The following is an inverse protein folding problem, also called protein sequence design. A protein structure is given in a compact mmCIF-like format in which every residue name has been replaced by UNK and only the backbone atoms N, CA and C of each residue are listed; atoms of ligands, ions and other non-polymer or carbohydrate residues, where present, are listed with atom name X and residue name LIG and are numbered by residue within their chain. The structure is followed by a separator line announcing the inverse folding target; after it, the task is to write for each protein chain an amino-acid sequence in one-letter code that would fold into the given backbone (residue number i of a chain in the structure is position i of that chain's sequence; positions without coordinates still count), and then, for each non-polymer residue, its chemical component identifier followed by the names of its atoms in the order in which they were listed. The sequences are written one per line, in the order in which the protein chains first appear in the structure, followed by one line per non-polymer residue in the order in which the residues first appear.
data_IF_391232836350
#
_entry.id   IF_391232836350
#
_cell.length_a   1.000
_cell.length_b   1.000
_cell.length_c   1.000
_cell.angle_alpha   90.00
_cell.angle_beta   90.00
_cell.angle_gamma   90.00
#
_symmetry.space_group_name_H-M   'P 1'
#
loop_
_entity.id
_entity.type
_entity.pdbx_description
1 polymer ?
#
# COMPACT_ATOMS: atom_id res chain seq x y z
N UNK A 1 -15.65 -11.35 5.57
CA UNK A 1 -15.15 -11.71 7.22
C UNK A 1 -15.75 -10.78 7.95
N UNK A 2 -15.21 -10.83 9.44
CA UNK A 2 -15.14 -10.06 10.47
C UNK A 2 -15.05 -8.94 10.46
N UNK A 3 -13.52 -8.77 10.09
CA UNK A 3 -12.72 -7.66 9.12
C UNK A 3 -13.65 -6.68 8.40
N UNK A 4 -14.31 -7.18 7.65
CA UNK A 4 -14.96 -6.52 6.51
C UNK A 4 -16.08 -5.60 7.43
N UNK A 5 -16.61 -6.40 7.85
CA UNK A 5 -18.15 -5.77 8.92
C UNK A 5 -17.84 -4.94 10.09
N UNK A 6 -16.85 -5.16 10.36
CA UNK A 6 -15.68 -3.89 11.55
C UNK A 6 -15.48 -2.89 10.84
N UNK A 7 -14.51 -2.99 9.42
CA UNK A 7 -14.15 -1.70 8.83
C UNK A 7 -15.39 -0.83 8.25
N UNK A 8 -16.66 -1.68 7.41
CA UNK A 8 -17.70 -1.42 7.30
C UNK A 8 -18.76 -0.33 8.45
N UNK A 9 -18.56 -0.82 9.29
CA UNK A 9 -19.42 -0.10 10.52
C UNK A 9 -18.19 1.29 10.70
N UNK A 10 -17.24 1.06 10.46
CA UNK A 10 -16.59 1.95 11.31
C UNK A 10 -16.15 2.97 9.62
N UNK A 11 -16.28 3.00 8.60
CA UNK A 11 -16.83 3.82 7.37
C UNK A 11 -17.93 4.32 7.50
N UNK A 12 -18.87 3.75 8.07
CA UNK A 12 -20.53 4.11 8.07
C UNK A 12 -20.34 5.14 9.25
N UNK A 13 -19.68 4.77 10.60
CA UNK A 13 -19.38 5.94 11.56
C UNK A 13 -18.58 7.35 11.20
N UNK A 14 -17.71 7.40 10.10
CA UNK A 14 -16.50 7.91 9.44
C UNK A 14 -16.82 8.66 8.45
N UNK A 15 -18.16 8.85 7.75
CA UNK A 15 -18.16 9.22 6.36
C UNK A 15 -17.18 9.87 5.23
N UNK A 16 -16.10 11.22 5.90
CA UNK A 16 -14.89 11.51 5.30
C UNK A 16 -13.69 10.10 4.88
N UNK A 17 -13.80 8.95 5.82
CA UNK A 17 -13.00 7.80 5.08
C UNK A 17 -13.10 7.29 3.89
N UNK A 18 -14.38 7.50 3.30
CA UNK A 18 -14.93 7.11 2.12
C UNK A 18 -14.51 8.01 1.06
N UNK A 19 -13.24 8.61 0.27
CA UNK A 19 -13.73 8.99 -0.71
C UNK A 19 -13.18 8.61 -1.70
N UNK A 20 -13.92 8.68 -3.18
CA UNK A 20 -13.35 8.49 -4.33
C UNK A 20 -12.35 9.22 -5.12
N UNK A 21 -11.28 9.34 -5.22
CA UNK A 21 -10.65 10.03 -5.73
C UNK A 21 -10.52 9.46 -7.66
N UNK A 22 -10.93 10.17 -8.48
CA UNK A 22 -11.28 9.86 -9.58
C UNK A 22 -9.49 9.75 -10.29
N UNK A 23 -9.29 8.91 -9.99
CA UNK A 23 -7.53 7.75 -10.82
C UNK A 23 -7.76 8.80 -12.50
N UNK A 24 -6.73 9.70 -12.51
CA UNK A 24 -6.56 10.15 -14.05
C UNK A 24 -5.28 8.94 -14.74
N UNK A 25 -5.61 7.75 -15.23
CA UNK A 25 -4.73 6.71 -15.94
C UNK A 25 -3.90 8.09 -16.84
N UNK A 26 -2.69 8.78 -16.07
CA UNK A 26 -0.83 9.18 -16.98
C UNK A 26 -1.75 7.88 -18.43
N UNK A 27 -1.12 8.56 -19.22
CA UNK A 27 -0.79 8.09 -20.79
C UNK A 27 0.34 7.97 -20.90
N UNK A 28 1.29 7.76 -19.58
CA UNK A 28 2.60 7.50 -19.53
C UNK A 28 3.48 6.34 -19.54
N UNK A 29 4.33 6.21 -20.94
CA UNK A 29 4.65 5.02 -20.85
C UNK A 29 5.18 4.20 -19.91
N UNK A 30 5.55 4.83 -19.17
CA UNK A 30 6.08 4.28 -17.95
C UNK A 30 4.72 3.53 -16.64
N UNK A 31 4.36 2.66 -16.28
CA UNK A 31 3.97 2.33 -15.12
C UNK A 31 4.35 2.92 -14.04
N UNK A 32 3.46 3.82 -13.02
CA UNK A 32 3.88 4.42 -11.95
C UNK A 32 3.01 4.09 -10.95
N UNK A 33 4.16 3.26 -9.74
CA UNK A 33 3.86 2.66 -8.78
C UNK A 33 4.19 3.19 -7.66
N UNK A 34 3.02 3.35 -6.75
CA UNK A 34 3.42 4.17 -5.30
C UNK A 34 3.61 3.38 -4.08
N UNK A 35 4.43 3.58 -3.13
CA UNK A 35 4.71 2.71 -1.91
C UNK A 35 4.55 3.49 -1.02
N UNK A 36 3.41 3.37 0.13
CA UNK A 36 2.85 3.91 0.98
C UNK A 36 2.93 3.28 2.28
N UNK A 37 3.86 4.25 3.26
CA UNK A 37 4.53 3.51 4.77
C UNK A 37 4.48 4.29 5.26
N UNK A 38 4.71 4.10 6.51
CA UNK A 38 5.41 5.10 7.68
C UNK A 38 6.87 4.38 8.26
N UNK A 39 7.29 3.15 7.69
CA UNK A 39 8.37 2.21 8.34
C UNK A 39 9.87 1.87 6.98
N UNK A 40 9.79 3.27 6.40
CA UNK A 40 10.85 3.67 5.41
C UNK A 40 12.03 3.58 6.62
N UNK A 41 12.51 2.68 7.62
CA UNK A 41 13.76 3.06 8.29
C UNK A 41 14.14 1.43 8.25
N UNK A 42 14.95 1.44 9.20
CA UNK A 42 15.59 -0.30 9.78
C UNK A 42 14.55 -0.96 10.93
N UNK A 43 13.30 -1.34 10.11
CA UNK A 43 12.60 -1.83 10.64
C UNK A 43 12.00 -3.23 9.81
N UNK A 44 11.00 -4.33 10.38
CA UNK A 44 11.04 -5.40 9.45
C UNK A 44 10.21 -4.94 8.09
N UNK A 45 9.35 -4.12 7.89
CA UNK A 45 8.23 -3.51 7.07
C UNK A 45 9.36 -3.30 5.16
N UNK A 46 10.60 -2.37 6.12
CA UNK A 46 11.50 -2.06 4.85
C UNK A 46 12.09 -2.98 4.94
N UNK A 47 13.11 -4.18 5.53
CA UNK A 47 13.45 -5.40 5.09
C UNK A 47 13.15 -6.00 4.26
N UNK A 48 11.49 -5.98 4.05
CA UNK A 48 10.69 -6.83 2.91
C UNK A 48 10.43 -5.99 1.84
N UNK A 49 10.29 -4.43 2.02
CA UNK A 49 10.04 -3.70 0.71
C UNK A 49 11.25 -3.19 0.19
N UNK A 50 11.89 -2.80 0.85
CA UNK A 50 12.94 -1.74 0.06
C UNK A 50 13.86 -1.86 -1.36
N UNK A 51 14.16 -3.91 -1.14
CA UNK A 51 14.91 -4.31 -2.23
C UNK A 51 13.63 -4.04 -3.34
N UNK A 52 12.55 -4.37 -3.14
CA UNK A 52 11.65 -4.81 -4.74
C UNK A 52 11.31 -2.81 -4.95
N UNK A 53 11.71 -1.84 -4.05
CA UNK A 53 11.08 0.06 -4.62
C UNK A 53 12.76 -0.24 -5.16
N UNK A 54 13.81 -0.46 -4.83
CA UNK A 54 14.64 -0.82 -5.29
C UNK A 54 14.79 -0.71 -6.75
N UNK A 55 14.57 -2.20 -7.17
CA UNK A 55 14.49 -3.27 -8.04
C UNK A 55 13.28 -2.85 -9.02
N UNK A 56 12.47 -2.21 -8.66
CA UNK A 56 11.20 -1.69 -9.66
C UNK A 56 11.75 -0.55 -10.27
N UNK A 57 12.29 0.74 -9.35
CA UNK A 57 13.23 1.50 -9.84
C UNK A 57 14.30 1.82 -10.77
N UNK A 58 15.08 0.83 -10.56
CA UNK A 58 16.04 0.74 -11.77
C UNK A 58 15.35 -0.18 -12.89
N UNK A 59 14.20 -0.44 -13.32
CA UNK A 59 13.43 -0.74 -14.75
C UNK A 59 13.07 0.38 -15.34
N UNK A 60 13.10 0.51 -16.85
CA UNK A 60 12.86 1.57 -17.29
C UNK A 60 11.59 1.44 -17.84
N UNK A 61 10.63 0.68 -17.60
CA UNK A 61 8.87 0.44 -17.91
C UNK A 61 8.30 0.72 -16.52
N UNK A 62 8.92 1.64 -15.31
CA UNK A 62 8.15 2.08 -13.72
C UNK A 62 8.70 3.37 -13.76
N UNK A 63 7.86 3.54 -12.98
CA UNK A 63 8.18 4.96 -12.30
C UNK A 63 8.12 4.56 -11.03
N UNK A 64 8.75 4.88 -9.78
CA UNK A 64 8.43 4.46 -8.30
C UNK A 64 8.19 5.58 -7.66
N UNK A 65 7.16 6.19 -6.68
CA UNK A 65 7.20 7.08 -5.79
C UNK A 65 7.11 6.65 -4.18
N UNK A 66 7.62 6.48 -3.29
CA UNK A 66 7.79 6.57 -2.22
C UNK A 66 6.87 7.46 -1.27
N UNK A 67 5.30 7.41 -1.00
CA UNK A 67 5.02 8.08 0.15
C UNK A 67 5.11 7.71 1.43
N UNK A 68 6.23 8.77 2.58
CA UNK A 68 6.77 8.37 3.57
C UNK A 68 6.24 9.18 4.28
N UNK A 69 5.48 8.38 5.25
CA UNK A 69 4.89 8.96 6.96
C UNK A 69 6.11 8.33 8.02
N UNK A 70 7.09 8.11 7.70
CA UNK A 70 8.68 7.76 8.80
C UNK A 70 8.97 9.13 9.35
N UNK A 71 8.10 9.11 10.45
CA UNK A 71 8.91 10.58 11.98
C UNK A 71 10.39 10.30 11.94
N UNK A 72 11.27 8.94 11.54
CA UNK A 72 12.69 9.35 12.10
C UNK A 72 13.01 8.68 10.80
N UNK A 73 14.13 9.48 9.85
CA UNK A 73 14.84 8.45 8.82
C UNK A 73 15.91 8.10 9.35
N UNK A 74 16.92 7.05 8.59
CA UNK A 74 17.43 6.72 9.17
C UNK A 74 18.57 6.39 7.43
N UNK A 75 19.97 5.58 7.44
CA UNK A 75 20.24 5.18 6.06
C UNK A 75 19.72 4.21 5.32
N UNK A 76 18.91 3.79 5.79
CA UNK A 76 18.10 2.83 4.78
C UNK A 76 17.01 3.39 4.18
N UNK A 77 16.58 4.41 4.51
CA UNK A 77 15.51 5.33 3.45
C UNK A 77 16.52 5.80 2.56
N UNK A 78 17.73 6.18 2.71
CA UNK A 78 18.40 6.57 1.78
C UNK A 78 19.17 5.76 0.41
N UNK A 79 19.48 4.50 1.14
CA UNK A 79 19.68 3.04 0.42
C UNK A 79 18.65 3.02 -0.41
N UNK A 80 17.23 2.92 0.30
CA UNK A 80 15.57 2.76 -0.52
C UNK A 80 15.64 3.54 -1.80
N UNK A 81 16.20 4.94 -2.44
CA UNK A 81 15.76 5.93 -2.70
C UNK A 81 16.70 5.99 -3.84
N UNK A 82 17.89 5.06 -3.43
CA UNK A 82 19.46 5.19 -4.15
C UNK A 82 19.20 4.71 -5.59
N UNK A 83 17.98 3.82 -6.08
CA UNK A 83 18.10 4.07 -7.43
C UNK A 83 17.08 4.65 -8.46
N UNK A 84 16.90 5.67 -8.06
CA UNK A 84 15.79 6.65 -8.70
C UNK A 84 14.32 7.03 -8.06
N UNK A 85 14.06 6.17 -7.06
CA UNK A 85 12.45 6.29 -6.52
C UNK A 85 12.21 7.32 -6.05
N UNK A 86 11.47 8.62 -6.08
CA UNK A 86 10.58 9.79 -5.75
C UNK A 86 10.35 9.72 -4.96
N UNK A 87 10.78 10.34 -3.71
CA UNK A 87 10.48 10.19 -2.06
C UNK A 87 9.41 11.76 -1.86
N UNK A 88 8.78 11.04 -1.16
CA UNK A 88 7.54 12.05 -1.44
C UNK A 88 7.34 12.02 0.57
N UNK A 89 7.46 13.03 1.13
CA UNK A 89 7.13 12.75 3.05
C UNK A 89 5.98 13.33 3.14
N UNK A 90 5.14 12.51 3.90
CA UNK A 90 3.37 13.07 4.42
C UNK A 90 3.28 12.41 5.35
N UNK A 91 2.15 13.05 5.80
CA UNK A 91 1.72 12.76 7.17
C UNK A 91 0.65 11.49 7.30
N UNK A 92 0.34 11.51 6.22
CA UNK A 92 -1.07 10.02 5.63
C UNK A 92 -2.02 10.70 6.81
N UNK A 93 -2.58 12.10 6.23
CA UNK A 93 -3.97 12.50 7.08
C UNK A 93 -5.19 12.29 6.21
N UNK A 94 -6.01 12.35 6.34
CA UNK A 94 -7.11 12.71 5.31
C UNK A 94 -6.89 13.89 4.45
N UNK A 95 -6.69 14.73 5.19
CA UNK A 95 -6.33 15.80 3.97
C UNK A 95 -4.88 15.42 2.90
N UNK A 96 -4.03 14.71 3.40
CA UNK A 96 -2.87 14.73 2.74
C UNK A 96 -3.09 13.29 1.34
N UNK A 97 -4.14 13.01 1.49
CA UNK A 97 -5.08 11.53 0.48
C UNK A 97 -4.97 12.69 -0.83
N UNK A 98 -5.30 13.72 -0.71
CA UNK A 98 -5.10 14.26 -2.23
C UNK A 98 -4.23 14.83 -3.44
N UNK A 99 -2.62 14.39 -2.27
CA UNK A 99 -1.42 13.92 -2.50
C UNK A 99 -0.95 13.15 -3.62
N UNK A 100 -1.89 11.91 -2.80
CA UNK A 100 -1.69 11.00 -4.21
C UNK A 100 -2.60 10.83 -5.51
N UNK A 101 -1.71 11.66 -6.09
CA UNK A 101 -1.90 11.74 -7.74
C UNK A 101 -1.14 11.53 -8.65
N UNK A 102 -1.92 10.77 -9.70
CA UNK A 102 -1.16 9.93 -11.03
C UNK A 102 -0.04 8.65 -10.60
N UNK A 103 -0.83 7.78 -9.62
CA UNK A 103 -0.41 6.48 -9.81
C UNK A 103 -1.49 5.70 -10.09
N UNK A 104 -0.87 4.72 -10.82
CA UNK A 104 -1.29 3.91 -11.25
C UNK A 104 -1.74 2.54 -10.47
N UNK A 105 -0.62 1.92 -9.78
CA UNK A 105 -0.82 1.03 -8.45
C UNK A 105 -0.15 1.87 -7.17
N UNK A 106 -1.27 2.10 -6.10
CA UNK A 106 -0.42 2.22 -4.85
C UNK A 106 -0.51 0.86 -4.20
N UNK A 107 0.53 0.62 -3.47
CA UNK A 107 1.23 -0.53 -2.35
C UNK A 107 1.22 -0.27 -1.09
N UNK A 108 0.06 -0.37 -0.14
CA UNK A 108 0.74 -0.43 1.16
C UNK A 108 1.74 -1.07 2.20
N UNK A 109 2.99 -0.42 2.49
CA UNK A 109 3.51 -1.77 2.80
C UNK A 109 3.23 -1.90 4.13
N UNK A 110 2.25 -1.89 4.80
CA UNK A 110 1.52 -1.80 6.14
C UNK A 110 0.27 -1.67 6.26
N UNK A 111 -0.66 -2.29 6.76
CA UNK A 111 -1.83 -1.66 7.23
C UNK A 111 -2.33 -2.59 8.39
N UNK A 112 -2.93 -1.46 9.33
CA UNK A 112 -2.91 -2.14 10.87
C UNK A 112 -2.11 -1.08 11.96
N UNK A 113 -0.59 -1.50 11.70
CA UNK A 113 0.28 -1.13 12.41
C UNK A 113 0.02 0.80 13.03
N UNK A 114 -0.13 1.13 12.04
CA UNK A 114 -0.89 2.76 12.13
C UNK A 114 -2.19 3.21 12.09
N UNK A 115 -2.94 3.73 12.52
CA UNK A 115 -4.28 4.34 12.35
C UNK A 115 -4.07 4.83 11.05
N UNK A 116 -3.14 5.61 10.63
CA UNK A 116 -2.91 6.31 9.61
C UNK A 116 -2.89 6.21 8.66
N UNK A 117 -1.50 5.13 8.03
CA UNK A 117 -2.17 4.31 6.67
C UNK A 117 -3.82 3.36 6.58
N UNK A 118 -4.19 3.24 7.66
CA UNK A 118 -5.59 2.57 7.80
C UNK A 118 -6.65 3.20 6.67
N UNK A 119 -6.61 4.97 7.87
CA UNK A 119 -7.20 6.12 7.02
C UNK A 119 -7.50 6.24 5.13
N UNK A 120 -6.13 6.00 4.87
CA UNK A 120 -5.68 6.00 3.57
C UNK A 120 -5.95 5.14 3.20
N UNK A 121 -6.36 3.82 3.67
CA UNK A 121 -6.46 2.55 2.95
C UNK A 121 -8.44 2.44 2.49
N UNK A 122 -9.13 3.39 3.02
CA UNK A 122 -10.55 3.74 3.57
C UNK A 122 -11.04 4.04 2.08
N UNK A 123 -10.16 5.14 1.09
CA UNK A 123 -10.12 5.53 0.03
C UNK A 123 -9.47 4.61 -1.34
N UNK A 124 -10.06 4.72 -2.44
CA UNK A 124 -9.44 4.32 -3.80
C UNK A 124 -8.97 5.90 -4.15
N UNK A 125 -7.63 5.89 -3.96
CA UNK A 125 -6.81 6.83 -4.18
C UNK A 125 -5.78 6.28 -5.07
N UNK A 126 -5.86 5.23 -5.94
CA UNK A 126 -5.19 4.86 -7.32
C UNK A 126 -6.37 3.46 -8.01
N UNK A 127 -6.03 3.07 -9.12
CA UNK A 127 -6.69 2.53 -10.10
C UNK A 127 -6.79 0.77 -9.39
N UNK A 128 -5.43 0.45 -9.31
CA UNK A 128 -5.29 -0.39 -8.53
C UNK A 128 -4.57 -0.45 -7.24
N UNK A 129 -5.04 -0.76 -5.94
CA UNK A 129 -4.68 -0.80 -4.41
C UNK A 129 -4.02 -2.08 -3.63
N UNK A 130 -2.98 -2.33 -3.77
CA UNK A 130 -2.60 -3.55 -2.93
C UNK A 130 -2.26 -3.33 -1.73
N UNK A 131 -2.51 -4.54 -0.56
CA UNK A 131 -1.61 -4.48 0.31
C UNK A 131 -0.81 -5.39 0.03
N UNK A 132 0.95 -5.28 1.00
CA UNK A 132 1.66 -6.61 0.45
C UNK A 132 1.81 -7.13 1.95
N UNK A 133 2.12 -7.96 2.01
CA UNK A 133 2.24 -9.32 3.05
C UNK A 133 3.46 -8.28 4.02
N UNK A 134 2.91 -7.88 5.19
CA UNK A 134 4.14 -7.51 6.31
C UNK A 134 3.20 -7.75 7.70
N UNK A 135 1.76 -8.00 7.81
CA UNK A 135 0.93 -8.21 8.58
C UNK A 135 -0.23 -9.53 8.08
N UNK A 136 -0.41 -10.50 8.93
CA UNK A 136 -0.76 -12.00 8.33
C UNK A 136 -2.87 -11.53 8.02
N UNK A 137 -3.14 -10.76 8.51
CA UNK A 137 -4.16 -10.51 8.35
C UNK A 137 -4.99 -9.65 6.89
N UNK A 138 -6.18 -10.55 6.52
CA UNK A 138 -6.89 -9.17 5.20
C UNK A 138 -7.19 -7.99 6.23
N UNK A 139 -6.89 -7.05 5.13
CA UNK A 139 -7.60 -5.39 5.39
C UNK A 139 -8.89 -5.12 6.22
N UNK A 140 -9.83 -6.46 5.26
CA UNK A 140 -11.26 -6.26 5.09
C UNK A 140 -11.88 -4.87 4.70
N UNK A 141 -11.31 -4.75 3.76
CA UNK A 141 -11.30 -3.43 2.74
C UNK A 141 -11.88 -3.84 1.38
N UNK A 142 -12.38 -4.88 0.63
CA UNK A 142 -12.47 -5.16 -0.48
C UNK A 142 -13.17 -3.84 -1.53
N UNK A 143 -13.66 -3.15 -1.00
CA UNK A 143 -14.30 -1.73 -1.50
C UNK A 143 -13.25 -0.88 -2.02
N UNK A 144 -11.98 -1.17 -1.28
CA UNK A 144 -11.16 -0.35 -1.87
C UNK A 144 -8.96 -0.59 -1.63
N UNK A 145 -9.30 -2.29 -1.61
CA UNK A 145 -7.99 -2.90 -1.80
C UNK A 145 -8.45 -3.90 -2.53
N UNK A 146 -7.53 -4.25 -3.59
CA UNK A 146 -7.79 -5.34 -4.72
C UNK A 146 -7.03 -6.29 -4.57
N UNK A 147 -6.11 -6.33 -4.10
CA UNK A 147 -4.88 -7.37 -3.56
C UNK A 147 -4.37 -7.64 -2.78
N UNK A 148 -4.04 -8.70 -2.06
CA UNK A 148 -3.55 -8.98 -0.78
C UNK A 148 -2.58 -9.48 -1.64
N UNK A 149 -0.85 -9.45 -1.48
CA UNK A 149 0.45 -9.75 -1.82
C UNK A 149 0.91 -10.90 -0.95
N UNK A 150 0.58 -12.18 -0.97
CA UNK A 150 1.16 -13.17 0.22
C UNK A 150 2.08 -14.30 -0.69
N UNK A 151 3.06 -14.87 -0.22
CA UNK A 151 3.81 -15.58 -0.56
C UNK A 151 3.68 -17.50 -0.48
N UNK A 152 4.51 -18.06 -1.11
CA UNK A 152 3.59 -19.92 -1.20
C UNK A 152 4.20 -20.13 0.31
N UNK A 153 5.39 -19.55 0.87
CA UNK A 153 6.43 -19.91 1.81
C UNK A 153 5.11 -20.07 2.96
N UNK A 154 3.74 -18.80 3.19
CA UNK A 154 3.44 -18.81 4.02
C UNK A 154 1.37 -19.41 4.17
N UNK A 155 1.43 -19.48 2.96
CA UNK A 155 -0.54 -19.97 2.48
C UNK A 155 0.01 -21.55 2.50
N UNK A 156 -0.89 -22.31 2.96
CA UNK A 156 -0.85 -23.58 2.94
C UNK A 156 -1.49 -23.85 1.44
N UNK A 157 -0.30 -25.60 0.71
CA UNK A 157 -0.92 -25.32 -1.19
C UNK A 157 -2.17 -25.13 -1.11
N UNK A 158 -2.91 -26.14 0.19
CA UNK A 158 -4.45 -26.51 -0.60
C UNK A 158 -5.87 -25.02 0.01
N UNK A 159 -5.01 -24.11 0.54
CA UNK A 159 -6.00 -23.09 1.32
C UNK A 159 -6.53 -22.11 0.88
N UNK A 160 -8.21 -22.24 0.92
CA UNK A 160 -8.81 -21.60 0.32
C UNK A 160 -9.31 -20.08 0.33
N UNK A 161 -7.78 -19.61 -0.07
CA UNK A 161 -7.78 -17.95 0.48
C UNK A 161 -8.77 -16.91 0.16
N UNK A 162 -9.60 -17.33 -0.20
CA UNK A 162 -10.96 -16.56 -0.59
C UNK A 162 -11.74 -16.71 0.93
N UNK A 163 -11.38 -17.40 2.02
CA UNK A 163 -11.92 -17.84 3.01
C UNK A 163 -11.43 -16.79 4.07
N UNK A 164 -10.32 -16.06 3.94
CA UNK A 164 -9.22 -15.57 4.64
C UNK A 164 -9.04 -14.07 4.41
N UNK A 165 -8.94 -13.86 3.10
CA UNK A 165 -8.66 -12.55 2.50
C UNK A 165 -10.14 -12.08 1.53
N UNK A 166 -10.10 -10.63 2.34
CA UNK A 166 -11.39 -10.13 1.60
C UNK A 166 -10.91 -9.45 0.07
N UNK A 167 -9.60 -8.83 0.01
CA UNK A 167 -9.02 -8.80 -1.39
C UNK A 167 -9.00 -10.75 -2.14
N UNK A 168 -8.27 -10.23 -3.35
CA UNK A 168 -7.73 -11.15 -4.49
C UNK A 168 -6.75 -11.33 -3.73
N UNK A 169 -6.31 -12.65 -3.33
CA UNK A 169 -4.73 -12.98 -3.00
C UNK A 169 -4.15 -13.44 -4.00
N UNK A 170 -3.08 -12.81 -3.77
CA UNK A 170 -1.84 -13.08 -4.88
C UNK A 170 -0.44 -13.70 -4.15
N UNK A 171 0.06 -15.27 -4.70
CA UNK A 171 1.50 -15.84 -4.56
C UNK A 171 2.34 -15.77 -4.95
N UNK A 172 3.43 -15.72 -4.91
CA UNK A 172 4.63 -15.45 -5.76
C UNK A 172 5.70 -16.56 -4.14
#
# INVERSE_FOLDING_TARGET
SLMTQIQRAYQRAHPPLKKQLVATTTKNKRLRVGFAGAYWKRHSVCKLLCGIVRGLASLDDFEVVLFDATEESDDWLAWTLGTGATHRPMDMTLSSRTQVQDVDILVYAELGMRARALTWAHARLAPVQVLFWGHPHTSGLPDSIDYFVSSDGFEAPNDDLSRRYAEQAVRF
#
